data_IF_547892482985
#
_entry.id   IF_547892482985
#
_cell.length_a   1.000
_cell.length_b   1.000
_cell.length_c   1.000
_cell.angle_alpha   90.00
_cell.angle_beta   90.00
_cell.angle_gamma   90.00
#
_symmetry.space_group_name_H-M   'P 1'
#
loop_
_entity.id
_entity.type
_entity.pdbx_description
1 polymer ?
#
# COMPACT_ATOMS: atom_id res chain seq x y z
N UNK A 1 17.02 33.10 37.59
CA UNK A 1 15.82 32.66 37.44
C UNK A 1 15.39 32.39 35.86
N UNK A 2 16.59 32.75 34.72
CA UNK A 2 16.28 32.44 33.81
C UNK A 2 16.92 31.12 33.18
N UNK A 3 17.46 30.49 33.61
CA UNK A 3 18.09 28.89 33.43
C UNK A 3 17.21 27.56 33.44
N UNK A 4 16.14 27.41 34.58
CA UNK A 4 15.36 26.88 34.80
C UNK A 4 14.12 27.03 34.14
N UNK A 5 13.71 27.83 33.49
CA UNK A 5 12.56 27.83 32.98
C UNK A 5 12.72 27.27 31.60
N UNK A 6 14.17 27.99 31.13
CA UNK A 6 14.87 27.15 29.35
C UNK A 6 14.70 25.74 29.36
N UNK A 7 15.11 24.85 30.63
CA UNK A 7 15.00 23.77 30.25
C UNK A 7 14.08 23.05 30.46
N UNK A 8 13.03 23.96 31.48
CA UNK A 8 11.90 23.07 31.56
C UNK A 8 10.92 23.65 30.10
N UNK A 9 10.73 25.04 29.75
CA UNK A 9 10.46 24.65 28.08
C UNK A 9 11.04 23.22 26.65
N UNK A 10 12.12 23.39 26.97
CA UNK A 10 12.67 22.15 26.26
C UNK A 10 12.29 20.67 26.44
N UNK A 11 12.31 20.47 28.24
CA UNK A 11 12.01 19.24 27.81
C UNK A 11 10.18 18.83 27.89
N UNK A 12 9.75 20.47 27.99
CA UNK A 12 8.15 20.38 27.63
C UNK A 12 7.85 20.28 25.80
N UNK A 13 9.12 20.67 25.38
CA UNK A 13 8.51 20.83 24.25
C UNK A 13 9.40 19.43 23.10
N UNK A 14 9.96 19.25 23.69
CA UNK A 14 10.72 17.08 23.63
C UNK A 14 10.05 16.69 23.95
N UNK A 15 9.08 16.27 24.66
CA UNK A 15 7.69 15.64 25.30
C UNK A 15 7.02 15.65 24.37
N UNK A 16 6.71 16.33 23.73
CA UNK A 16 5.41 16.70 22.84
C UNK A 16 5.89 16.63 21.69
N UNK A 17 6.97 16.12 20.71
CA UNK A 17 7.47 15.61 19.82
C UNK A 17 7.71 14.41 19.71
N UNK A 18 7.56 13.61 20.81
CA UNK A 18 8.10 11.90 20.78
C UNK A 18 6.41 10.86 20.63
N UNK A 19 6.35 10.46 19.92
CA UNK A 19 4.98 9.41 19.72
C UNK A 19 5.68 8.01 19.31
N UNK A 20 4.00 7.19 19.86
CA UNK A 20 4.02 6.31 19.89
C UNK A 20 3.31 6.05 18.59
N UNK A 21 3.34 5.31 17.83
CA UNK A 21 2.51 4.66 16.23
C UNK A 21 3.31 3.59 16.05
N UNK A 22 1.62 2.76 15.07
CA UNK A 22 1.80 1.63 14.37
C UNK A 22 1.99 2.12 12.70
N UNK A 23 3.09 1.31 11.86
CA UNK A 23 3.27 1.84 10.86
C UNK A 23 3.52 0.23 9.90
N UNK A 24 2.77 0.60 8.55
CA UNK A 24 3.24 -1.02 7.30
C UNK A 24 4.17 0.14 6.39
N UNK A 25 5.50 -1.00 6.24
CA UNK A 25 6.72 -0.36 5.42
C UNK A 25 5.96 -0.29 3.99
N UNK A 26 6.34 0.76 3.13
CA UNK A 26 5.76 0.67 1.65
C UNK A 26 7.21 0.80 0.91
N UNK A 27 8.94 1.24 1.79
CA UNK A 27 9.47 1.41 0.46
C UNK A 27 11.07 1.60 1.10
N UNK A 28 11.90 1.63 0.63
CA UNK A 28 13.34 2.04 0.96
C UNK A 28 13.92 2.86 -0.05
N UNK A 29 14.15 4.15 -0.16
CA UNK A 29 14.95 4.61 -1.14
C UNK A 29 17.05 4.94 -0.64
N UNK A 30 17.55 5.36 -1.31
CA UNK A 30 18.82 5.53 -1.55
C UNK A 30 19.24 7.11 -0.78
N UNK A 31 19.62 7.77 0.25
CA UNK A 31 19.51 9.16 0.71
C UNK A 31 21.12 9.84 0.68
N UNK A 32 21.89 8.86 1.54
CA UNK A 32 23.46 9.01 1.43
C UNK A 32 24.11 7.78 1.82
N UNK A 33 25.18 7.95 1.85
CA UNK A 33 26.50 6.70 2.09
C UNK A 33 26.46 5.76 3.18
N UNK A 34 25.72 7.07 4.66
CA UNK A 34 25.06 6.87 5.67
C UNK A 34 23.85 5.93 6.06
N UNK A 35 22.77 6.82 5.58
CA UNK A 35 21.71 6.90 5.36
C UNK A 35 20.85 6.54 4.09
N UNK A 36 19.38 5.64 4.43
CA UNK A 36 18.43 5.46 3.29
C UNK A 36 17.15 6.28 4.12
N UNK A 37 15.94 6.51 3.05
CA UNK A 37 14.88 7.37 3.72
C UNK A 37 14.12 5.87 3.64
N UNK A 38 13.13 5.30 4.28
CA UNK A 38 11.95 4.82 4.72
C UNK A 38 11.01 5.09 4.76
N UNK A 39 10.06 4.83 3.73
CA UNK A 39 8.30 5.20 4.01
C UNK A 39 7.73 4.04 4.32
N UNK A 40 6.72 5.02 5.14
CA UNK A 40 5.99 4.43 5.94
C UNK A 40 4.08 4.57 6.21
N UNK A 41 3.34 3.89 5.46
CA UNK A 41 1.95 4.14 6.47
C UNK A 41 1.94 4.11 7.66
N UNK A 42 1.53 5.31 8.51
CA UNK A 42 1.29 5.20 10.01
C UNK A 42 -0.23 5.42 10.26
N UNK A 43 -0.61 4.68 11.03
CA UNK A 43 -1.88 4.92 11.76
C UNK A 43 -2.47 6.35 11.97
N UNK A 44 -1.42 7.21 12.58
CA UNK A 44 -1.27 8.52 13.31
C UNK A 44 -1.62 9.52 12.39
N UNK A 45 -0.41 9.47 11.87
CA UNK A 45 -0.06 10.77 10.71
C UNK A 45 0.16 10.16 9.15
N UNK A 46 -0.44 9.29 8.33
CA UNK A 46 -0.41 8.58 7.47
C UNK A 46 0.57 8.12 6.64
N UNK A 47 1.28 8.79 5.29
CA UNK A 47 1.97 8.49 4.56
C UNK A 47 3.50 9.13 5.44
N UNK A 48 4.74 8.95 5.88
CA UNK A 48 5.58 9.17 6.37
C UNK A 48 6.96 9.05 6.39
N UNK A 49 7.97 9.65 5.77
CA UNK A 49 9.15 9.34 5.19
C UNK A 49 10.53 9.35 6.67
N UNK A 50 11.44 8.84 7.10
CA UNK A 50 11.89 8.43 8.40
C UNK A 50 13.52 8.07 7.60
N UNK A 51 14.50 8.78 8.38
CA UNK A 51 15.35 8.43 8.30
C UNK A 51 16.09 6.82 9.00
N UNK A 52 16.54 6.28 7.91
CA UNK A 52 16.96 5.05 7.84
C UNK A 52 18.74 4.85 8.02
N UNK A 53 19.28 4.23 9.42
CA UNK A 53 20.73 4.67 9.01
C UNK A 53 20.59 2.96 8.45
N UNK A 54 21.94 3.27 7.45
CA UNK A 54 22.14 1.76 6.55
C UNK A 54 23.65 0.76 7.31
N UNK A 55 23.33 0.94 8.84
CA UNK A 55 24.47 0.35 9.35
C UNK A 55 24.25 0.21 10.98
N UNK A 56 23.69 -0.65 11.75
CA UNK A 56 23.51 -0.65 12.53
C UNK A 56 23.74 -1.68 13.68
N UNK A 57 24.34 -1.08 14.53
CA UNK A 57 25.44 -1.93 15.78
C UNK A 57 24.64 -2.93 16.35
N UNK A 58 25.16 -3.94 17.00
CA UNK A 58 24.31 -4.94 17.58
C UNK A 58 23.35 -4.43 18.70
N UNK A 59 23.66 -3.39 19.16
CA UNK A 59 22.74 -2.48 20.50
C UNK A 59 21.59 -1.83 20.03
N UNK A 60 21.69 -1.33 18.70
CA UNK A 60 20.94 -0.71 18.34
C UNK A 60 19.34 -0.79 17.93
N UNK A 61 18.82 -0.07 18.15
CA UNK A 61 17.19 0.18 18.58
C UNK A 61 16.32 0.27 17.01
N UNK A 62 17.47 0.58 15.96
CA UNK A 62 16.69 0.82 14.63
C UNK A 62 17.52 -0.12 13.99
N UNK A 63 17.39 -0.91 13.19
CA UNK A 63 17.66 -2.20 12.52
C UNK A 63 17.68 -1.90 11.32
N UNK A 64 18.06 -1.39 10.26
CA UNK A 64 17.14 -1.98 8.70
C UNK A 64 16.62 -3.14 8.63
N UNK A 65 17.20 -4.05 8.97
CA UNK A 65 16.19 -5.35 8.64
C UNK A 65 15.12 -6.03 9.68
N UNK A 66 14.57 -4.88 9.85
CA UNK A 66 13.37 -4.79 10.66
C UNK A 66 12.49 -4.00 9.25
N UNK A 67 12.95 -3.40 8.17
CA UNK A 67 12.26 -2.44 7.19
C UNK A 67 11.73 -3.23 6.01
N UNK A 68 11.26 -4.53 5.90
CA UNK A 68 11.08 -5.22 4.79
C UNK A 68 9.97 -4.62 4.32
N UNK A 69 9.37 -4.83 2.94
CA UNK A 69 7.97 -3.78 2.45
C UNK A 69 6.90 -4.77 3.13
N UNK A 70 5.65 -4.13 3.42
CA UNK A 70 4.67 -4.78 4.20
C UNK A 70 5.12 -5.20 5.99
N UNK A 71 6.36 -5.01 6.12
CA UNK A 71 6.57 -4.99 7.61
C UNK A 71 5.43 -4.07 8.51
N UNK A 72 4.95 -4.88 9.27
CA UNK A 72 4.51 -3.86 10.30
C UNK A 72 5.32 -3.42 11.93
N UNK A 73 5.07 -2.36 11.95
CA UNK A 73 6.18 -1.98 12.79
C UNK A 73 5.69 -1.44 13.58
N UNK A 74 5.62 -1.20 15.44
CA UNK A 74 5.74 -0.29 16.36
C UNK A 74 6.97 0.69 16.70
N UNK A 75 6.49 1.77 16.36
CA UNK A 75 7.64 2.61 16.39
C UNK A 75 7.25 3.75 17.18
N UNK A 76 8.58 4.42 18.48
CA UNK A 76 8.61 5.15 19.05
C UNK A 76 9.82 6.53 18.04
N UNK A 77 8.52 7.73 17.42
CA UNK A 77 9.12 8.42 16.60
C UNK A 77 9.19 9.67 16.96
N UNK A 78 9.82 10.60 16.24
CA UNK A 78 10.16 12.42 16.75
C UNK A 78 9.45 12.51 15.52
N UNK A 79 7.85 13.28 15.84
CA UNK A 79 7.62 13.97 14.72
C UNK A 79 7.46 15.51 15.00
N UNK A 80 7.93 16.01 13.69
CA UNK A 80 7.84 17.78 13.74
C UNK A 80 7.03 17.86 12.54
N UNK A 81 5.75 18.62 12.40
CA UNK A 81 4.94 19.13 11.53
C UNK A 81 5.98 19.66 10.12
N UNK A 82 6.63 20.36 10.71
CA UNK A 82 7.79 21.02 9.60
C UNK A 82 9.13 20.34 8.64
N UNK A 83 9.40 18.89 9.68
CA UNK A 83 10.34 18.08 9.26
C UNK A 83 10.02 17.65 7.89
N UNK A 84 10.25 17.10 6.84
CA UNK A 84 9.76 16.48 5.65
C UNK A 84 10.12 14.94 5.86
N UNK A 85 11.79 14.92 6.57
CA UNK A 85 11.94 13.39 6.62
C UNK A 85 11.83 13.29 8.23
N UNK A 86 11.58 12.56 9.22
CA UNK A 86 11.45 12.49 10.43
C UNK A 86 12.48 11.18 10.85
N UNK A 87 12.24 11.41 12.33
CA UNK A 87 13.42 10.34 12.90
C UNK A 87 12.93 9.30 13.32
N UNK A 88 13.37 7.89 13.88
CA UNK A 88 12.87 7.04 14.62
C UNK A 88 13.88 6.82 15.77
N UNK A 89 13.20 6.50 16.62
CA UNK A 89 13.95 6.44 18.27
C UNK A 89 13.71 5.06 18.65
N UNK A 90 13.08 4.25 18.33
CA UNK A 90 12.83 3.03 18.68
C UNK A 90 11.72 1.76 17.82
N UNK A 91 12.36 0.52 17.09
CA UNK A 91 11.13 0.43 16.15
C UNK A 91 11.31 -1.29 16.60
N UNK A 92 10.41 -1.65 17.21
CA UNK A 92 10.21 -3.53 16.97
C UNK A 92 8.74 -3.60 16.04
N UNK A 93 8.98 -4.88 15.32
CA UNK A 93 8.27 -5.90 14.64
C UNK A 93 7.17 -6.14 15.47
N UNK A 94 5.75 -6.15 15.45
CA UNK A 94 4.63 -6.73 15.62
C UNK A 94 4.02 -7.71 15.48
N UNK A 95 4.28 -8.42 14.20
CA UNK A 95 3.89 -9.50 13.43
C UNK A 95 4.96 -10.14 12.75
N UNK A 96 5.60 -11.48 13.19
CA UNK A 96 6.21 -12.28 12.34
C UNK A 96 5.89 -12.46 10.77
N UNK A 97 7.41 -12.11 9.85
CA UNK A 97 6.85 -12.35 8.61
C UNK A 97 7.75 -13.30 8.21
N UNK A 98 7.53 -14.89 8.23
CA UNK A 98 8.06 -15.90 8.15
C UNK A 98 7.64 -16.35 6.59
N UNK A 99 6.59 -16.51 6.04
CA UNK A 99 6.04 -16.80 4.54
C UNK A 99 6.55 -15.67 3.75
N UNK A 100 6.02 -14.15 3.92
CA UNK A 100 6.20 -13.67 2.98
C UNK A 100 7.83 -13.09 2.79
N UNK A 101 8.67 -13.48 3.89
CA UNK A 101 10.51 -13.80 3.46
C UNK A 101 10.55 -14.69 2.81
N UNK A 102 9.87 -15.26 2.55
CA UNK A 102 10.70 -17.15 2.12
C UNK A 102 9.79 -18.02 0.84
N UNK A 103 8.75 -17.42 0.36
CA UNK A 103 7.97 -17.52 -0.41
C UNK A 103 8.13 -16.50 -1.95
N UNK A 104 8.37 -16.97 -2.43
CA UNK A 104 9.01 -16.27 -4.02
C UNK A 104 7.32 -15.41 -4.93
N UNK A 105 6.25 -16.17 -5.09
CA UNK A 105 4.66 -15.82 -4.66
C UNK A 105 4.73 -14.54 -4.38
N UNK A 106 4.93 -15.14 -2.93
CA UNK A 106 4.32 -13.35 -1.62
C UNK A 106 5.20 -12.54 -1.84
N UNK A 107 6.75 -12.82 -2.06
CA UNK A 107 7.72 -12.08 -1.97
C UNK A 107 7.80 -10.77 -3.28
N UNK A 108 6.60 -11.65 -4.35
CA UNK A 108 6.39 -10.86 -5.71
C UNK A 108 4.98 -9.58 -5.74
N UNK A 109 4.12 -10.17 -4.82
CA UNK A 109 3.16 -9.48 -4.43
C UNK A 109 3.34 -8.30 -3.32
N UNK A 110 4.36 -8.78 -2.52
CA UNK A 110 4.57 -7.73 -1.18
C UNK A 110 5.59 -6.39 -2.20
N UNK A 111 6.18 -6.64 -2.92
CA UNK A 111 7.01 -5.73 -3.90
C UNK A 111 6.78 -4.99 -4.53
N UNK A 112 5.59 -5.45 -5.33
CA UNK A 112 4.10 -4.86 -6.27
C UNK A 112 3.54 -4.19 -5.46
N UNK A 113 2.96 -4.53 -4.52
CA UNK A 113 2.05 -3.93 -3.68
C UNK A 113 2.44 -2.46 -2.98
N UNK A 114 3.83 -2.93 -2.16
CA UNK A 114 4.16 -1.73 -1.35
C UNK A 114 4.78 -0.96 -2.55
N UNK A 115 5.18 -1.16 -3.68
CA UNK A 115 5.43 -0.23 -4.59
C UNK A 115 4.69 0.75 -5.38
N UNK A 116 3.42 0.14 -5.36
CA UNK A 116 2.27 0.98 -6.00
C UNK A 116 1.53 1.57 -4.89
N UNK A 117 1.39 1.27 -3.49
CA UNK A 117 1.03 1.72 -2.00
C UNK A 117 1.72 3.49 -2.00
N UNK A 118 3.49 2.87 -1.92
CA UNK A 118 4.05 4.31 -2.24
C UNK A 118 4.15 4.87 -2.86
N UNK A 119 3.51 4.91 -4.32
CA UNK A 119 3.21 5.79 -5.53
C UNK A 119 1.91 6.46 -5.14
N UNK A 120 0.93 6.10 -5.17
CA UNK A 120 -0.46 6.44 -4.76
C UNK A 120 -0.60 6.54 -2.71
N UNK A 121 -0.52 6.78 -2.58
CA UNK A 121 -0.25 7.04 -0.66
C UNK A 121 0.83 8.24 -0.59
N UNK A 122 0.47 9.84 -0.42
CA UNK A 122 0.87 10.81 -0.35
C UNK A 122 0.56 11.38 0.85
N UNK A 123 -0.43 11.48 1.25
CA UNK A 123 -1.32 12.50 2.47
C UNK A 123 -0.88 12.01 3.19
N UNK A 124 -0.07 13.47 4.10
CA UNK A 124 0.14 12.85 5.47
C UNK A 124 -0.95 13.17 6.45
N UNK A 125 -1.94 12.89 6.29
CA UNK A 125 -3.19 12.64 7.12
C UNK A 125 -3.75 11.49 7.62
N UNK A 126 -3.92 11.31 8.91
CA UNK A 126 -4.67 9.79 9.43
C UNK A 126 -5.66 9.12 8.90
N UNK A 127 -5.66 7.98 8.17
CA UNK A 127 -6.62 7.58 7.52
C UNK A 127 -6.67 5.77 8.68
N UNK A 128 -7.59 5.87 9.29
CA UNK A 128 -7.46 4.76 9.56
C UNK A 128 -8.23 3.60 9.55
N UNK A 129 -9.10 3.30 8.98
CA UNK A 129 -10.06 2.59 7.81
C UNK A 129 -8.30 2.22 7.02
N UNK A 130 -7.91 2.80 6.26
CA UNK A 130 -7.17 2.55 5.16
C UNK A 130 -5.70 1.30 6.35
N UNK A 131 -5.58 1.92 7.32
CA UNK A 131 -4.46 1.61 7.67
C UNK A 131 -5.10 0.04 8.26
N UNK A 132 -6.11 -0.24 8.70
CA UNK A 132 -6.60 -1.46 8.99
C UNK A 132 -6.63 -2.41 7.78
N UNK A 133 -7.34 -1.46 6.88
CA UNK A 133 -7.08 -2.54 6.01
C UNK A 133 -6.02 -3.38 5.44
N UNK A 134 -4.54 -2.35 5.29
CA UNK A 134 -3.50 -2.91 5.26
C UNK A 134 -2.68 -3.59 6.06
N UNK A 135 -3.33 -3.64 7.50
CA UNK A 135 -2.66 -4.49 8.46
C UNK A 135 -3.44 -5.90 7.84
N UNK A 136 -4.67 -6.25 8.22
CA UNK A 136 -5.33 -7.08 7.51
C UNK A 136 -4.89 -7.73 6.54
N UNK A 137 -4.52 -7.04 5.51
CA UNK A 137 -4.29 -7.36 4.36
C UNK A 137 -2.57 -8.16 3.98
N UNK A 138 -1.86 -7.77 5.11
CA UNK A 138 -0.63 -8.31 5.71
C UNK A 138 -0.65 -9.54 6.16
N UNK A 139 -1.10 -9.38 7.24
CA UNK A 139 -1.98 -10.77 7.65
C UNK A 139 -2.59 -11.85 7.03
N UNK A 140 -3.96 -11.61 5.81
CA UNK A 140 -4.05 -12.28 4.94
C UNK A 140 -3.36 -13.06 4.26
N UNK A 141 -1.93 -12.22 3.67
CA UNK A 141 -1.21 -12.62 2.60
C UNK A 141 -0.15 -13.58 3.45
N UNK A 142 0.48 -13.17 4.90
CA UNK A 142 1.26 -14.22 5.21
C UNK A 142 0.76 -15.57 5.51
N UNK A 143 -0.80 -15.22 6.06
CA UNK A 143 -0.87 -16.89 6.51
C UNK A 143 -2.09 -17.84 5.57
N UNK A 144 -1.92 -17.13 4.16
CA UNK A 144 -2.98 -17.83 2.73
C UNK A 144 -1.60 -18.59 2.32
N UNK A 145 -2.25 -20.09 2.02
CA UNK A 145 -1.86 -21.51 1.09
C UNK A 145 -1.97 -21.62 -0.27
N UNK A 146 -3.22 -20.88 -0.82
CA UNK A 146 -3.92 -20.97 -1.82
C UNK A 146 -4.17 -19.61 -2.14
N UNK A 147 -4.67 -19.25 -3.50
CA UNK A 147 -5.15 -17.97 -4.17
C UNK A 147 -3.94 -16.98 -3.91
N UNK A 148 -2.70 -16.91 -3.88
CA UNK A 148 -1.59 -15.91 -3.77
C UNK A 148 -1.84 -15.46 -5.09
N UNK A 149 -1.72 -16.31 -6.54
CA UNK A 149 -1.79 -15.64 -7.70
C UNK A 149 -2.91 -14.50 -7.97
N UNK A 150 -3.84 -14.09 -7.33
CA UNK A 150 -4.81 -13.41 -7.29
C UNK A 150 -5.70 -12.33 -6.63
N UNK A 151 -3.99 -12.72 -5.61
CA UNK A 151 -4.34 -11.22 -4.12
C UNK A 151 -4.30 -10.15 -4.43
N UNK A 152 -3.23 -9.81 -5.42
CA UNK A 152 -3.14 -8.93 -5.78
C UNK A 152 -4.33 -7.66 -6.45
N UNK A 153 -4.94 -8.53 -7.43
CA UNK A 153 -6.40 -8.65 -7.79
C UNK A 153 -7.15 -8.22 -6.86
N UNK A 154 -7.41 -8.98 -5.73
CA UNK A 154 -8.53 -8.37 -4.54
C UNK A 154 -8.49 -7.74 -3.87
N UNK A 155 -6.89 -7.26 -3.42
CA UNK A 155 -6.36 -6.26 -2.83
C UNK A 155 -6.34 -4.67 -3.70
N UNK A 156 -6.53 -4.71 -5.12
CA UNK A 156 -6.44 -3.70 -5.37
C UNK A 156 -7.90 -3.51 -5.80
N UNK A 157 -9.29 -4.47 -5.84
CA UNK A 157 -10.50 -4.26 -5.99
C UNK A 157 -11.08 -3.46 -4.51
N UNK A 158 -10.80 -4.14 -3.59
CA UNK A 158 -10.91 -3.67 -2.41
C UNK A 158 -10.47 -2.28 -1.43
N UNK A 159 -9.06 -1.85 -2.16
CA UNK A 159 -8.35 -0.59 -1.74
C UNK A 159 -9.75 0.94 -2.57
N UNK A 160 -10.22 0.69 -3.48
CA UNK A 160 -10.55 1.32 -3.98
C UNK A 160 -11.33 2.36 -2.90
N UNK A 161 -12.53 2.02 -1.79
CA UNK A 161 -13.16 2.59 -0.91
C UNK A 161 -12.50 3.16 -0.19
N UNK A 162 -10.96 2.80 0.12
CA UNK A 162 -10.62 3.73 1.09
C UNK A 162 -10.02 4.91 0.35
N UNK A 163 -9.99 4.75 -0.48
CA UNK A 163 -9.37 5.94 -1.62
C UNK A 163 -10.53 6.81 -2.39
N UNK A 164 -11.38 7.01 -1.85
CA UNK A 164 -12.26 7.46 -2.39
C UNK A 164 -13.20 6.82 -3.84
N UNK A 165 -12.61 6.45 -4.55
CA UNK A 165 -12.76 5.89 -5.74
C UNK A 165 -13.29 4.38 -6.23
N UNK A 166 -13.97 4.10 -5.28
CA UNK A 166 -15.09 3.05 -5.87
C UNK A 166 -15.93 3.41 -6.78
N UNK A 167 -15.84 2.11 -7.70
CA UNK A 167 -16.59 2.51 -8.73
C UNK A 167 -17.49 1.79 -9.01
N UNK A 168 -18.69 2.88 -9.54
CA UNK A 168 -20.37 2.39 -8.86
C UNK A 168 -20.64 1.47 -10.16
N UNK A 169 -20.50 0.05 -9.60
CA UNK A 169 -20.74 -1.23 -9.67
C UNK A 169 -22.17 -1.80 -9.44
N UNK A 170 -23.22 -0.54 -9.29
CA UNK A 170 -25.06 -1.22 -9.80
C UNK A 170 -25.41 -1.03 -10.98
N UNK A 171 -26.67 -1.57 -11.34
CA UNK A 171 -27.25 -1.15 -12.90
C UNK A 171 -26.64 -1.80 -13.72
N UNK A 172 -25.79 -2.70 -13.60
CA UNK A 172 -25.28 -3.85 -14.99
C UNK A 172 -26.25 -4.41 -15.74
N UNK A 173 -26.96 -4.27 -16.51
CA UNK A 173 -27.05 -4.77 -17.71
C UNK A 173 -26.27 -5.48 -19.13
N UNK A 174 -26.85 -6.34 -19.25
CA UNK A 174 -26.05 -7.13 -20.29
C UNK A 174 -25.86 -6.21 -21.68
N UNK A 175 -24.62 -6.19 -22.08
CA UNK A 175 -24.07 -6.03 -23.83
C UNK A 175 -23.91 -4.28 -23.45
N UNK A 176 -23.90 -4.11 -22.04
CA UNK A 176 -23.40 -2.93 -21.50
C UNK A 176 -21.78 -2.54 -21.46
N UNK A 177 -21.15 -1.26 -21.75
CA UNK A 177 -19.89 -1.09 -21.64
C UNK A 177 -19.72 -0.73 -20.30
N UNK A 178 -18.66 -0.55 -19.49
CA UNK A 178 -18.28 -0.02 -17.99
C UNK A 178 -17.33 1.27 -18.69
N UNK A 179 -17.32 2.30 -18.38
CA UNK A 179 -16.93 3.64 -18.51
C UNK A 179 -15.66 3.66 -17.61
N UNK A 180 -14.57 3.72 -17.99
CA UNK A 180 -13.34 3.74 -16.92
C UNK A 180 -13.03 4.95 -16.18
N UNK A 181 -13.65 6.27 -16.87
CA UNK A 181 -13.32 7.77 -16.38
C UNK A 181 -14.32 8.12 -15.46
N UNK A 182 -15.87 7.45 -15.95
CA UNK A 182 -16.71 7.98 -15.29
C UNK A 182 -17.41 6.90 -13.72
N UNK A 183 -16.43 6.23 -13.66
CA UNK A 183 -16.41 4.77 -13.07
C UNK A 183 -17.65 4.25 -13.31
N UNK A 184 -18.83 3.84 -13.82
CA UNK A 184 -20.42 3.92 -14.65
C UNK A 184 -20.10 2.65 -15.49
N UNK A 185 -21.70 2.15 -14.97
CA UNK A 185 -21.84 1.36 -16.71
C UNK A 185 -22.75 2.33 -17.37
N UNK A 186 -22.22 1.84 -18.72
CA UNK A 186 -22.83 2.56 -19.72
C UNK A 186 -23.75 2.06 -20.80
N UNK A 187 -25.11 2.55 -21.69
CA UNK A 187 -25.55 1.41 -22.66
C UNK A 187 -24.74 1.79 -23.82
N UNK A 188 -24.08 2.91 -24.70
CA UNK A 188 -23.59 2.96 -25.59
C UNK A 188 -22.00 3.25 -25.70
N UNK A 189 -21.33 2.66 -26.74
CA UNK A 189 -19.75 2.93 -26.44
C UNK A 189 -19.49 4.49 -25.86
N UNK A 190 -18.37 4.66 -25.08
CA UNK A 190 -17.81 5.80 -24.97
C UNK A 190 -16.98 6.26 -26.62
N UNK A 191 -16.83 7.91 -26.50
CA UNK A 191 -15.85 7.80 -27.54
C UNK A 191 -14.67 8.27 -27.02
N UNK A 192 -14.17 7.80 -26.01
CA UNK A 192 -12.66 8.02 -25.70
C UNK A 192 -12.49 6.18 -25.57
N UNK A 193 -11.02 5.97 -25.02
CA UNK A 193 -10.34 4.43 -25.20
C UNK A 193 -10.73 4.11 -23.75
N UNK A 194 -11.02 4.83 -23.08
CA UNK A 194 -11.07 3.99 -21.71
C UNK A 194 -12.36 3.37 -21.33
N UNK A 195 -12.77 2.21 -21.76
CA UNK A 195 -13.41 1.79 -21.57
C UNK A 195 -13.39 0.33 -21.72
N UNK A 196 -14.02 -0.53 -21.01
CA UNK A 196 -14.32 -2.46 -21.09
C UNK A 196 -15.63 -2.42 -22.24
N UNK A 197 -15.09 -3.00 -22.52
CA UNK A 197 -16.05 -3.74 -23.91
C UNK A 197 -17.32 -4.63 -22.94
N UNK A 198 -18.64 -4.72 -23.90
CA UNK A 198 -19.40 -5.58 -23.15
C UNK A 198 -18.77 -7.30 -22.69
N UNK A 199 -18.04 -7.99 -22.89
CA UNK A 199 -17.53 -9.15 -22.67
C UNK A 199 -16.69 -8.76 -21.05
N UNK A 200 -15.36 -7.46 -21.51
CA UNK A 200 -14.80 -7.48 -20.44
C UNK A 200 -15.38 -6.48 -19.33
N UNK A 201 -16.64 -5.98 -19.37
CA UNK A 201 -17.66 -5.40 -18.69
C UNK A 201 -18.81 -6.44 -17.82
N UNK A 202 -19.13 -7.71 -18.54
CA UNK A 202 -19.27 -8.97 -17.63
C UNK A 202 -18.00 -10.06 -17.17
N UNK A 203 -16.87 -9.31 -17.47
CA UNK A 203 -15.87 -10.18 -16.93
C UNK A 203 -16.22 -9.67 -15.43
N UNK A 204 -16.08 -8.05 -15.60
CA UNK A 204 -15.83 -6.90 -14.29
C UNK A 204 -17.20 -7.72 -13.15
N UNK A 205 -18.12 -8.01 -13.59
CA UNK A 205 -19.36 -8.03 -12.93
C UNK A 205 -19.51 -9.60 -12.44
N UNK A 206 -18.62 -10.42 -12.40
CA UNK A 206 -18.17 -11.04 -11.58
C UNK A 206 -16.98 -11.13 -10.25
N UNK A 207 -15.94 -10.00 -10.81
CA UNK A 207 -14.81 -9.87 -10.17
C UNK A 207 -15.03 -9.38 -9.04
N UNK A 208 -15.96 -7.83 -8.78
CA UNK A 208 -16.86 -7.24 -7.89
C UNK A 208 -16.75 -7.67 -7.09
N UNK A 209 -17.04 -9.57 -6.62
CA UNK A 209 -17.52 -10.18 -5.75
C UNK A 209 -15.94 -11.01 -5.17
N UNK A 210 -14.91 -10.62 -5.75
CA UNK A 210 -13.78 -11.20 -4.99
C UNK A 210 -12.91 -10.66 -4.15
N UNK A 211 -12.84 -11.19 -2.72
CA UNK A 211 -12.21 -10.84 -1.86
C UNK A 211 -11.31 -11.89 -1.59
N UNK A 212 -10.40 -11.60 -0.15
CA UNK A 212 -9.63 -11.93 0.27
C UNK A 212 -10.08 -13.83 0.70
N UNK A 213 -11.35 -13.92 0.72
CA UNK A 213 -11.91 -14.85 1.70
C UNK A 213 -12.31 -16.10 0.44
N UNK A 214 -12.46 -15.32 -0.87
CA UNK A 214 -13.15 -16.10 -1.76
C UNK A 214 -12.17 -16.44 -3.83
N UNK A 215 -11.17 -15.21 -2.92
CA UNK A 215 -10.02 -15.16 -4.60
C UNK A 215 -9.71 -16.64 -4.94
N UNK A 216 -9.19 -17.57 -3.85
CA UNK A 216 -8.52 -18.76 -4.64
C UNK A 216 -9.88 -19.61 -5.17
N UNK A 217 -11.48 -19.13 -5.43
CA UNK A 217 -12.28 -19.85 -5.98
C UNK A 217 -12.12 -19.64 -7.58
N UNK A 218 -11.58 -18.23 -7.81
CA UNK A 218 -11.39 -17.62 -9.66
C UNK A 218 -9.95 -18.28 -9.88
N UNK A 219 -10.81 -19.52 -10.92
CA UNK A 219 -9.52 -19.45 -11.59
C UNK A 219 -9.45 -18.95 -13.16
N UNK A 220 -8.52 -17.79 -12.99
CA UNK A 220 -8.22 -17.36 -13.48
C UNK A 220 -6.75 -17.60 -14.58
N UNK A 221 -6.40 -17.26 -15.95
CA UNK A 221 -5.48 -17.98 -16.63
C UNK A 221 -4.39 -16.73 -16.38
N UNK A 222 -3.17 -17.08 -16.37
CA UNK A 222 -2.09 -15.55 -16.55
C UNK A 222 -2.57 -15.04 -17.57
N UNK A 223 -2.91 -14.62 -18.80
CA UNK A 223 -3.86 -13.93 -19.65
C UNK A 223 -4.28 -13.34 -18.76
N UNK A 224 -5.32 -13.66 -18.31
CA UNK A 224 -6.95 -12.68 -17.47
C UNK A 224 -6.22 -12.02 -16.63
N UNK A 225 -5.29 -12.43 -15.64
CA UNK A 225 -4.63 -11.96 -14.82
C UNK A 225 -4.40 -10.63 -14.98
N UNK A 226 -2.91 -11.21 -16.17
CA UNK A 226 -2.38 -9.45 -16.88
C UNK A 226 -3.50 -8.35 -17.48
N UNK A 227 -4.69 -9.25 -17.85
CA UNK A 227 -5.56 -7.98 -18.75
C UNK A 227 -6.42 -7.29 -17.41
N UNK A 228 -6.53 -7.86 -16.38
CA UNK A 228 -7.38 -7.41 -15.58
C UNK A 228 -6.75 -6.61 -14.50
N UNK A 229 -4.94 -6.74 -14.27
CA UNK A 229 -4.12 -5.78 -13.92
C UNK A 229 -4.12 -4.71 -14.53
N UNK A 230 -4.34 -4.58 -15.99
CA UNK A 230 -3.78 -3.54 -16.77
C UNK A 230 -4.88 -2.48 -16.65
N UNK A 231 -6.38 -3.09 -16.86
CA UNK A 231 -7.30 -2.20 -16.49
C UNK A 231 -7.48 -1.92 -15.10
N UNK A 232 -7.48 -2.37 -13.89
CA UNK A 232 -7.14 -2.19 -12.21
C UNK A 232 -6.26 -0.40 -12.65
N UNK A 233 -4.67 -0.53 -12.74
CA UNK A 233 -4.09 0.08 -13.02
C UNK A 233 -4.41 1.36 -14.13
N UNK A 234 -4.82 1.01 -14.85
CA UNK A 234 -5.62 2.24 -15.70
C UNK A 234 -7.05 2.74 -15.37
N UNK A 235 -7.57 2.60 -14.52
CA UNK A 235 -8.80 2.67 -13.33
C UNK A 235 -7.74 3.59 -12.33
N UNK A 236 -6.80 3.09 -12.13
CA UNK A 236 -6.17 3.77 -10.90
C UNK A 236 -5.15 5.11 -11.59
N UNK A 237 -4.85 5.04 -12.42
CA UNK A 237 -4.37 6.10 -13.35
C UNK A 237 -5.19 7.04 -13.89
N UNK A 238 -6.48 7.18 -14.05
CA UNK A 238 -7.57 7.90 -14.28
C UNK A 238 -8.24 8.77 -12.82
N UNK A 239 -7.93 8.01 -11.72
CA UNK A 239 -8.81 8.65 -10.74
C UNK A 239 -7.80 9.07 -9.75
N UNK A 240 -6.27 8.72 -9.49
CA UNK A 240 -5.19 9.26 -8.39
C UNK A 240 -4.25 9.98 -9.27
N UNK A 241 -4.11 11.05 -8.94
CA UNK A 241 -3.75 12.02 -9.17
C UNK A 241 -1.58 11.57 -9.21
N UNK A 242 -1.10 11.68 -10.45
CA UNK A 242 0.15 11.53 -10.86
C UNK A 242 0.70 9.88 -10.90
N UNK A 243 0.14 9.31 -11.03
CA UNK A 243 0.60 7.33 -11.02
C UNK A 243 1.74 7.27 -11.75
N UNK A 244 2.76 7.10 -11.15
CA UNK A 244 3.87 6.47 -12.42
C UNK A 244 3.96 5.10 -12.81
N UNK A 245 4.82 4.44 -13.51
CA UNK A 245 4.76 3.36 -14.13
C UNK A 245 5.44 2.75 -12.69
N UNK A 246 4.77 0.95 -12.61
CA UNK A 246 5.72 0.09 -11.43
C UNK A 246 6.82 -0.32 -11.86
N UNK A 247 7.52 -0.50 -11.70
CA UNK A 247 8.89 -1.27 -11.99
C UNK A 247 9.30 -2.97 -11.66
N UNK A 248 7.71 -3.14 -10.67
CA UNK A 248 7.81 -4.26 -9.92
C UNK A 248 6.74 -5.19 -10.41
N UNK A 249 6.27 -4.49 -11.82
CA UNK A 249 4.66 -5.14 -11.97
C UNK A 249 5.06 -6.28 -13.26
N UNK A 250 6.29 -6.28 -14.08
CA UNK A 250 7.02 -7.12 -14.74
C UNK A 250 7.32 -8.12 -13.87
N UNK A 251 8.28 -8.18 -13.35
CA UNK A 251 8.03 -9.21 -12.31
C UNK A 251 7.05 -10.40 -12.01
N UNK A 252 6.35 -9.57 -11.38
CA UNK A 252 4.87 -10.01 -10.71
C UNK A 252 3.83 -10.67 -12.46
N UNK A 253 4.40 -9.71 -13.54
CA UNK A 253 3.29 -10.82 -14.27
C UNK A 253 4.11 -12.16 -14.85
N UNK A 254 5.94 -12.25 -14.78
CA UNK A 254 6.41 -13.38 -14.97
C UNK A 254 5.99 -14.44 -14.11
N UNK A 255 5.97 -14.29 -13.20
CA UNK A 255 5.41 -15.17 -11.97
C UNK A 255 3.84 -15.65 -11.88
N UNK A 256 3.07 -14.97 -12.34
CA UNK A 256 1.48 -15.26 -12.45
C UNK A 256 1.05 -15.09 -13.78
#
# INVERSE_FOLDING_TARGET
MGRLSYICRRLFFEKDMQHKTRGVVLGISPYSDAFSVVHVFTLDFGRISYLLPQKAGKKAKVKPSLFFPFSILEMDVEHLPLREIQRLKDVERTFPLMALNSDLGKISVVFFLSEFLDKILRETQENRPLFAFLEHSVEVLENIDSGIANFHIAFLLQLTPYLGILPNLEHYRQNCYFDLMNAEYVDLKPFHRHFLSPEETAYLEKLKRMSFRNMNLFRLSKTNRNLIIDYLLEYYRLHVFDFPPLKSLDVLRELF
#
